data_IF_167628491885
#
_entry.id   IF_167628491885
#
_cell.length_a   1.000
_cell.length_b   1.000
_cell.length_c   1.000
_cell.angle_alpha   90.00
_cell.angle_beta   90.00
_cell.angle_gamma   90.00
#
_symmetry.space_group_name_H-M   'P 1'
#
loop_
_entity.id
_entity.type
_entity.pdbx_description
1 polymer ?
#
# COMPACT_ATOMS: atom_id res chain seq x y z
N UNK A 1 -10.79 29.20 -26.26
CA UNK A 1 -9.61 29.02 -24.87
C UNK A 1 -10.22 27.45 -25.03
N UNK A 2 -9.21 26.63 -24.94
CA UNK A 2 -8.94 25.36 -24.47
C UNK A 2 -9.25 25.01 -23.28
N UNK A 3 -10.38 24.52 -22.53
CA UNK A 3 -10.39 24.21 -21.66
C UNK A 3 -9.33 23.72 -20.82
N UNK A 4 -8.51 24.30 -20.11
CA UNK A 4 -7.10 23.71 -19.25
C UNK A 4 -7.76 22.42 -18.62
N UNK A 5 -6.93 21.66 -19.27
CA UNK A 5 -7.04 19.98 -18.46
C UNK A 5 -6.68 20.50 -16.89
N UNK A 6 -7.84 19.50 -15.88
CA UNK A 6 -8.18 19.56 -14.51
C UNK A 6 -6.61 18.76 -13.79
N UNK A 7 -6.21 19.14 -13.06
CA UNK A 7 -5.25 18.50 -12.30
C UNK A 7 -5.71 17.97 -10.93
N UNK A 8 -5.43 16.86 -10.34
CA UNK A 8 -6.18 16.54 -9.12
C UNK A 8 -4.73 16.29 -8.13
N UNK A 9 -4.43 16.12 -7.39
CA UNK A 9 -3.18 16.71 -6.38
C UNK A 9 -3.75 16.21 -5.33
N UNK A 10 -2.78 14.70 -4.91
CA UNK A 10 -3.17 13.51 -4.11
C UNK A 10 -2.10 13.63 -3.11
N UNK A 11 -2.58 14.79 -1.81
CA UNK A 11 -1.34 14.76 -0.78
C UNK A 11 -1.74 13.29 0.22
N UNK A 12 -0.57 12.49 -0.21
CA UNK A 12 -0.58 11.15 0.52
C UNK A 12 -0.66 11.41 2.32
N UNK A 13 -1.50 10.89 2.78
CA UNK A 13 -1.28 10.55 4.23
C UNK A 13 -2.07 8.97 4.95
N UNK A 14 -1.66 9.00 6.20
CA UNK A 14 -1.78 7.60 7.34
C UNK A 14 -0.74 6.32 6.61
N UNK A 15 -1.16 5.04 7.03
CA UNK A 15 -0.51 4.22 6.12
C UNK A 15 -0.71 4.00 4.87
N UNK A 16 0.03 2.58 4.33
CA UNK A 16 0.26 2.39 2.54
C UNK A 16 -1.18 2.05 2.32
N UNK A 17 -1.70 1.19 3.28
CA UNK A 17 -3.00 0.98 2.49
C UNK A 17 -4.04 2.35 2.41
N UNK A 18 -4.23 3.00 3.62
CA UNK A 18 -4.99 4.31 3.35
C UNK A 18 -4.53 5.09 2.01
N UNK A 19 -3.24 5.68 2.05
CA UNK A 19 -2.69 5.65 0.22
C UNK A 19 -3.18 5.45 -0.39
N UNK A 20 -3.46 3.98 -0.27
CA UNK A 20 -3.88 3.15 -1.78
C UNK A 20 -5.66 3.60 -2.03
N UNK A 21 -6.46 3.43 -1.05
CA UNK A 21 -7.50 3.61 -0.96
C UNK A 21 -7.71 4.82 -1.57
N UNK A 22 -7.08 6.35 -0.68
CA UNK A 22 -7.20 7.38 -1.23
C UNK A 22 -6.51 7.54 -3.28
N UNK A 23 -6.26 7.22 -3.39
CA UNK A 23 -5.61 7.00 -4.73
C UNK A 23 -6.39 6.46 -5.60
N UNK A 24 -7.21 5.43 -5.18
CA UNK A 24 -7.93 4.79 -6.27
C UNK A 24 -9.43 5.87 -6.63
N UNK A 25 -9.82 6.03 -5.73
CA UNK A 25 -11.10 6.85 -5.30
C UNK A 25 -10.33 8.51 -6.76
N UNK A 26 -9.42 9.00 -6.44
CA UNK A 26 -8.51 9.69 -7.01
C UNK A 26 -7.98 9.89 -8.67
N UNK A 27 -7.39 8.22 -8.81
CA UNK A 27 -7.92 7.60 -9.78
C UNK A 27 -9.30 7.72 -11.03
N UNK A 28 -10.34 7.44 -10.34
CA UNK A 28 -11.45 6.66 -10.72
C UNK A 28 -11.96 8.45 -11.17
N UNK A 29 -11.65 9.41 -10.10
CA UNK A 29 -11.97 10.50 -10.76
C UNK A 29 -11.34 11.23 -12.18
N UNK A 30 -9.85 11.14 -12.09
CA UNK A 30 -8.74 11.54 -12.99
C UNK A 30 -9.71 10.34 -14.58
N UNK A 31 -10.19 9.45 -14.53
CA UNK A 31 -10.69 8.65 -15.78
C UNK A 31 -11.92 9.40 -16.11
N UNK A 32 -12.86 9.42 -15.09
CA UNK A 32 -14.17 9.85 -15.36
C UNK A 32 -14.12 11.44 -15.82
N UNK A 33 -13.32 12.45 -15.77
CA UNK A 33 -13.15 13.51 -16.46
C UNK A 33 -12.22 13.62 -16.96
N UNK A 34 -10.80 13.04 -17.48
CA UNK A 34 -9.78 13.35 -18.19
C UNK A 34 -8.83 14.62 -17.49
N UNK A 35 -8.82 14.12 -16.11
CA UNK A 35 -7.63 15.17 -15.58
C UNK A 35 -6.74 14.26 -15.53
N UNK A 36 -5.47 15.40 -15.10
CA UNK A 36 -4.20 14.60 -14.90
C UNK A 36 -4.45 14.61 -13.09
N UNK A 37 -2.86 13.69 -12.82
CA UNK A 37 -2.82 13.25 -11.45
C UNK A 37 -1.54 13.66 -11.00
N UNK A 38 -1.36 14.33 -10.15
CA UNK A 38 -0.01 14.38 -9.31
C UNK A 38 -0.07 14.08 -7.63
N UNK A 39 0.84 13.56 -7.38
CA UNK A 39 1.12 12.34 -6.02
C UNK A 39 1.80 12.81 -5.12
N UNK A 40 1.46 13.54 -4.09
CA UNK A 40 2.44 13.59 -3.08
C UNK A 40 2.53 13.07 -1.81
N UNK A 41 3.71 12.29 -1.62
CA UNK A 41 3.69 11.22 -0.55
C UNK A 41 4.77 11.44 0.18
N UNK A 42 5.62 12.70 0.31
CA UNK A 42 6.95 13.20 0.83
C UNK A 42 6.16 13.65 2.40
N UNK A 43 5.42 12.92 2.59
CA UNK A 43 4.71 13.07 4.02
C UNK A 43 6.32 12.61 5.22
N UNK A 44 6.43 12.39 6.63
CA UNK A 44 7.58 12.22 7.34
C UNK A 44 7.09 10.92 7.62
N UNK A 45 5.86 10.52 7.71
CA UNK A 45 5.48 8.72 7.51
C UNK A 45 6.01 8.12 6.32
N UNK A 46 5.71 8.39 5.04
CA UNK A 46 6.23 7.84 4.03
C UNK A 46 7.66 8.16 3.27
N UNK A 47 7.87 9.27 3.44
CA UNK A 47 9.00 9.75 2.26
C UNK A 47 10.33 10.65 3.34
N UNK A 48 9.96 10.93 4.14
CA UNK A 48 10.89 11.72 5.47
C UNK A 48 11.81 12.82 4.88
N UNK A 49 10.19 13.32 3.74
CA UNK A 49 11.25 14.85 3.09
C UNK A 49 11.93 14.18 1.49
N UNK A 50 12.44 13.28 1.53
CA UNK A 50 13.34 12.40 0.97
C UNK A 50 13.37 11.70 -0.37
N UNK A 51 11.74 11.26 0.03
CA UNK A 51 10.93 9.64 -1.01
C UNK A 51 9.54 10.27 -1.17
N UNK A 52 9.15 9.68 -2.43
CA UNK A 52 7.49 10.04 -2.55
C UNK A 52 7.02 8.95 -2.87
N UNK A 53 6.04 9.15 -4.04
CA UNK A 53 5.29 8.19 -4.40
C UNK A 53 6.21 7.47 -5.62
N UNK A 54 6.47 8.41 -6.88
CA UNK A 54 7.38 8.09 -7.52
C UNK A 54 8.34 6.96 -7.57
N UNK A 55 9.03 6.95 -6.15
CA UNK A 55 10.30 6.33 -6.18
C UNK A 55 10.29 5.02 -5.74
N UNK A 56 8.54 4.66 -5.28
CA UNK A 56 7.97 2.90 -5.69
C UNK A 56 7.41 2.79 -6.52
N UNK A 57 6.51 3.38 -7.06
CA UNK A 57 5.31 3.24 -7.98
C UNK A 57 5.60 4.34 -9.21
N UNK A 58 4.56 3.68 -10.47
CA UNK A 58 4.40 4.36 -11.26
C UNK A 58 2.50 4.42 -11.48
N UNK A 59 2.11 5.02 -12.69
CA UNK A 59 0.85 5.25 -12.78
C UNK A 59 0.38 4.85 -14.24
N UNK A 60 -0.54 3.95 -14.92
CA UNK A 60 -0.44 3.76 -16.28
C UNK A 60 -1.83 4.49 -16.53
N UNK A 61 -2.11 4.49 -17.77
CA UNK A 61 -3.10 4.96 -18.18
C UNK A 61 -3.55 6.22 -18.04
N UNK A 62 -3.62 7.26 -16.77
CA UNK A 62 -3.89 8.37 -16.34
C UNK A 62 -2.35 9.44 -16.11
N UNK A 63 -2.43 10.67 -17.18
CA UNK A 63 -1.33 11.63 -17.33
C UNK A 63 -1.16 12.27 -15.75
N UNK A 64 0.52 11.88 -15.66
CA UNK A 64 0.97 12.44 -14.33
C UNK A 64 1.78 13.60 -14.68
N UNK A 65 1.43 14.29 -13.73
CA UNK A 65 2.42 15.73 -13.41
C UNK A 65 3.20 15.77 -12.57
N UNK A 66 4.03 16.66 -12.70
CA UNK A 66 4.85 16.63 -11.48
C UNK A 66 4.48 17.69 -10.41
N UNK A 67 4.99 18.17 -9.27
CA UNK A 67 4.47 19.17 -8.23
C UNK A 67 4.38 20.53 -8.48
N UNK A 68 5.72 20.49 -9.47
CA UNK A 68 6.56 21.95 -10.34
C UNK A 68 5.60 22.44 -11.47
N UNK A 69 4.74 21.41 -11.58
CA UNK A 69 4.03 21.93 -13.15
C UNK A 69 2.60 22.81 -12.31
N UNK A 70 2.37 21.66 -11.36
CA UNK A 70 1.01 22.82 -10.52
C UNK A 70 1.10 23.68 -10.10
N UNK A 71 2.40 23.54 -9.07
CA UNK A 71 2.99 25.42 -8.72
C UNK A 71 3.02 26.33 -9.75
N UNK A 72 3.49 25.99 -10.64
CA UNK A 72 3.80 27.34 -12.18
C UNK A 72 2.06 27.11 -12.83
N UNK A 73 1.47 26.16 -12.89
CA UNK A 73 -0.06 26.47 -13.02
C UNK A 73 -0.87 27.20 -11.92
N UNK A 74 -0.13 27.07 -10.72
CA UNK A 74 -1.01 28.50 -9.30
C UNK A 74 -0.57 29.85 -9.81
N UNK A 75 0.83 30.10 -9.71
CA UNK A 75 1.44 30.93 -10.34
C UNK A 75 0.48 31.79 -11.33
N UNK A 76 0.45 30.71 -12.27
CA UNK A 76 -0.04 31.62 -13.18
C UNK A 76 -1.59 31.66 -13.65
N UNK A 77 -1.77 31.78 -12.41
CA UNK A 77 -3.52 32.11 -11.94
C UNK A 77 -4.29 30.81 -11.85
N UNK A 78 -4.07 29.79 -11.79
CA UNK A 78 -5.27 28.41 -11.69
C UNK A 78 -6.20 28.56 -10.51
N UNK A 79 -7.02 28.50 -10.43
CA UNK A 79 -7.87 28.34 -9.73
C UNK A 79 -7.61 27.03 -8.79
N UNK A 80 -7.77 26.83 -7.61
CA UNK A 80 -7.85 25.82 -6.52
C UNK A 80 -8.79 25.44 -5.65
N UNK A 81 -9.02 24.33 -5.65
CA UNK A 81 -10.35 23.36 -4.87
C UNK A 81 -10.03 22.68 -3.75
N UNK A 82 -10.00 22.71 -2.45
CA UNK A 82 -10.36 23.89 -1.78
C UNK A 82 -9.69 25.04 -1.70
N UNK A 83 -10.24 26.46 -1.72
CA UNK A 83 -10.23 27.68 -2.04
C UNK A 83 -9.21 27.83 -0.76
N UNK A 84 -9.20 26.88 0.28
CA UNK A 84 -8.19 27.46 1.78
C UNK A 84 -6.99 27.13 1.05
N UNK A 85 -6.39 26.16 0.15
CA UNK A 85 -5.41 25.80 -0.43
C UNK A 85 -4.87 26.79 -1.05
N UNK A 86 -3.19 27.13 -0.42
CA UNK A 86 -2.59 28.25 -1.28
C UNK A 86 -1.60 27.63 -2.26
N UNK A 87 -0.85 28.53 -2.35
CA UNK A 87 0.78 28.41 -3.18
C UNK A 87 1.33 27.45 -2.37
N UNK A 88 1.77 28.21 -1.56
CA UNK A 88 2.69 27.78 -0.03
C UNK A 88 2.08 26.33 0.49
N UNK A 89 0.80 26.19 0.90
CA UNK A 89 0.43 24.55 1.45
C UNK A 89 0.81 23.41 0.35
N UNK A 90 0.51 24.13 -0.72
CA UNK A 90 0.93 22.94 -2.15
C UNK A 90 2.19 22.63 -2.10
N UNK A 91 3.25 23.05 -1.83
CA UNK A 91 4.82 23.44 -2.14
C UNK A 91 4.98 22.33 -0.90
N UNK A 92 4.69 22.79 0.37
CA UNK A 92 4.45 21.99 1.57
C UNK A 92 4.47 20.40 1.33
N UNK A 93 5.49 19.65 2.24
CA UNK A 93 5.22 18.40 2.34
C UNK A 93 4.06 17.93 3.11
N UNK A 94 2.69 16.97 2.63
CA UNK A 94 1.89 16.60 3.94
C UNK A 94 1.98 16.96 4.82
N UNK A 95 1.58 17.04 5.73
CA UNK A 95 1.30 17.20 7.48
C UNK A 95 0.26 16.96 8.39
N UNK A 96 0.50 16.19 9.61
CA UNK A 96 -0.81 16.56 10.07
C UNK A 96 -1.50 17.54 10.60
N UNK A 97 -1.11 18.54 10.80
CA UNK A 97 -1.27 20.11 11.02
C UNK A 97 -2.78 20.39 10.18
N UNK A 98 -2.25 20.21 8.61
CA UNK A 98 -3.00 20.55 7.79
C UNK A 98 -4.29 19.51 7.09
N UNK A 99 -3.91 18.60 7.55
CA UNK A 99 -5.16 17.35 7.47
C UNK A 99 -5.95 17.38 8.10
N UNK A 100 -6.22 17.28 9.32
CA UNK A 100 -6.97 17.53 10.06
C UNK A 100 -8.15 18.70 10.59
N UNK A 101 -7.69 19.96 9.78
CA UNK A 101 -8.14 20.98 9.94
C UNK A 101 -9.01 21.34 9.38
N UNK A 102 -9.72 22.64 8.74
CA UNK A 102 -10.69 23.28 7.65
C UNK A 102 -10.58 22.78 6.55
N UNK A 103 -9.10 22.75 5.88
CA UNK A 103 -8.92 22.33 4.91
C UNK A 103 -9.13 20.94 4.28
N UNK A 104 -9.68 20.37 4.83
CA UNK A 104 -9.92 18.68 4.42
C UNK A 104 -10.79 18.52 3.14
N UNK A 105 -10.20 18.22 2.31
CA UNK A 105 -11.23 18.00 0.88
C UNK A 105 -10.68 16.51 0.41
N UNK A 106 -11.69 16.00 0.05
CA UNK A 106 -11.36 14.40 -0.59
C UNK A 106 -12.77 14.55 -1.77
N UNK A 107 -12.67 13.42 -2.38
CA UNK A 107 -13.04 13.05 -3.32
C UNK A 107 -13.82 12.10 -2.90
N UNK A 108 -15.16 12.04 -3.12
CA UNK A 108 -15.75 10.92 -2.19
C UNK A 108 -16.18 9.85 -3.85
N UNK A 109 -17.08 8.99 -3.03
CA UNK A 109 -17.61 7.83 -4.28
C UNK A 109 -18.65 8.25 -5.17
N UNK A 110 -19.01 9.26 -5.06
CA UNK A 110 -20.20 9.90 -5.96
C UNK A 110 -19.08 10.53 -7.12
N UNK A 111 -18.22 10.59 -7.18
CA UNK A 111 -16.94 11.49 -8.35
C UNK A 111 -17.69 12.61 -8.76
N UNK A 112 -18.35 13.58 -8.27
CA UNK A 112 -19.08 14.72 -9.07
C UNK A 112 -17.57 15.20 -9.39
N UNK A 113 -17.99 16.04 -10.29
CA UNK A 113 -16.94 17.17 -10.71
C UNK A 113 -17.19 18.08 -10.13
N UNK A 114 -15.56 18.74 -9.53
CA UNK A 114 -14.99 19.29 -8.83
C UNK A 114 -14.85 20.56 -9.42
N UNK A 115 -15.12 21.79 -8.97
CA UNK A 115 -14.84 23.70 -9.70
C UNK A 115 -13.27 23.39 -9.21
N UNK A 116 -12.63 24.51 -10.48
CA UNK A 116 -11.74 24.48 -10.33
C UNK A 116 -10.48 23.79 -10.98
N UNK A 117 -9.11 24.04 -11.23
CA UNK A 117 -8.09 24.14 -12.45
C UNK A 117 -7.52 22.79 -11.45
N UNK A 118 -7.32 23.01 -10.37
CA UNK A 118 -6.44 22.07 -9.50
C UNK A 118 -7.34 21.94 -8.51
N UNK A 119 -7.52 20.53 -8.02
CA UNK A 119 -8.06 19.82 -7.37
C UNK A 119 -7.05 19.53 -6.62
N UNK A 120 -7.54 19.38 -4.70
CA UNK A 120 -6.80 18.85 -4.10
C UNK A 120 -7.48 17.72 -2.91
N UNK A 121 -6.91 16.65 -3.54
CA UNK A 121 -7.01 16.04 -1.91
C UNK A 121 -5.83 15.17 -1.21
N UNK A 122 -6.78 15.60 0.17
CA UNK A 122 -5.93 15.51 1.74
C UNK A 122 -6.46 14.49 2.49
N UNK A 123 -7.42 13.85 2.14
CA UNK A 123 -8.03 13.11 3.37
C UNK A 123 -7.87 11.42 2.97
N UNK A 124 -7.43 10.63 3.91
CA UNK A 124 -7.40 9.40 3.77
C UNK A 124 -8.87 8.86 2.68
N UNK A 125 -8.82 7.47 2.44
CA UNK A 125 -9.63 6.63 1.43
C UNK A 125 -10.76 6.21 2.81
N UNK A 126 -12.36 6.49 2.61
CA UNK A 126 -13.13 5.74 3.42
C UNK A 126 -13.61 4.33 2.75
N UNK A 127 -13.60 3.89 1.56
CA UNK A 127 -14.14 2.96 1.03
C UNK A 127 -13.49 2.38 -0.32
N UNK A 128 -13.88 1.39 0.05
CA UNK A 128 -12.68 0.03 -1.22
C UNK A 128 -13.55 -0.23 -2.58
N UNK A 129 -14.17 0.90 -3.04
CA UNK A 129 -15.07 0.58 -4.15
C UNK A 129 -14.26 0.57 -5.39
N UNK A 130 -12.66 1.18 -5.68
CA UNK A 130 -12.34 1.14 -6.77
C UNK A 130 -11.04 0.68 -6.87
N UNK A 131 -11.12 -0.68 -6.41
CA UNK A 131 -9.78 -1.55 -6.98
C UNK A 131 -9.39 -1.94 -8.35
N UNK A 132 -10.45 -1.76 -9.06
CA UNK A 132 -9.72 -2.39 -10.24
C UNK A 132 -8.84 -1.32 -10.55
N UNK A 133 -8.72 0.04 -10.33
CA UNK A 133 -8.18 1.33 -10.88
C UNK A 133 -6.75 0.85 -10.37
N UNK A 134 -7.02 0.19 -9.05
CA UNK A 134 -5.27 -0.12 -8.44
C UNK A 134 -4.68 -1.28 -9.02
N UNK A 135 -5.67 -2.29 -9.52
CA UNK A 135 -4.98 -3.11 -10.23
C UNK A 135 -4.41 -2.98 -11.68
N UNK A 136 -5.30 -2.05 -12.15
CA UNK A 136 -5.18 -2.18 -13.55
C UNK A 136 -3.72 -0.69 -13.99
N UNK A 137 -4.43 0.61 -13.56
CA UNK A 137 -3.47 1.68 -13.28
C UNK A 137 -1.91 1.64 -12.38
N UNK A 138 -1.77 0.97 -11.29
CA UNK A 138 -0.70 1.32 -10.75
C UNK A 138 0.56 0.11 -11.18
N UNK A 139 1.43 0.19 -10.98
CA UNK A 139 2.69 -0.69 -10.89
C UNK A 139 4.07 0.10 -10.70
N UNK A 140 4.84 -1.07 -9.82
CA UNK A 140 5.92 -0.76 -8.80
C UNK A 140 7.37 -0.33 -9.84
N UNK A 141 7.47 0.65 -9.64
CA UNK A 141 8.57 1.38 -10.23
C UNK A 141 10.19 0.50 -10.18
N UNK A 142 10.56 0.76 -11.76
CA UNK A 142 11.72 -0.58 -11.36
C UNK A 142 13.10 -0.16 -10.65
N UNK A 143 12.98 0.98 -10.13
CA UNK A 143 13.61 1.55 -8.94
C UNK A 143 13.42 0.27 -7.92
N UNK A 144 11.77 0.20 -7.58
CA UNK A 144 12.39 -0.52 -6.17
C UNK A 144 11.63 -1.95 -6.72
N UNK A 145 11.07 -2.33 -8.13
CA UNK A 145 10.72 -3.87 -8.64
C UNK A 145 11.67 -4.93 -8.00
N UNK A 146 12.97 -4.61 -8.47
CA UNK A 146 14.36 -6.00 -8.15
C UNK A 146 14.18 -6.28 -7.10
N UNK A 147 14.09 -5.18 -5.99
CA UNK A 147 14.16 -5.57 -4.62
C UNK A 147 13.15 -6.18 -4.24
N UNK A 148 11.98 -5.83 -4.72
CA UNK A 148 10.67 -6.36 -3.99
C UNK A 148 10.75 -7.85 -4.54
N UNK A 149 11.05 -8.16 -5.70
CA UNK A 149 10.92 -9.92 -6.26
C UNK A 149 11.72 -10.33 -5.63
N UNK A 150 13.31 -9.73 -4.81
CA UNK A 150 14.14 -10.46 -4.37
C UNK A 150 13.30 -10.47 -3.04
N UNK A 151 12.34 -10.24 -2.47
CA UNK A 151 12.41 -10.33 -0.84
C UNK A 151 10.87 -11.20 -1.51
N UNK A 152 10.15 -11.66 -2.02
CA UNK A 152 9.55 -11.96 -2.42
C UNK A 152 9.55 -13.61 -3.13
N UNK A 153 10.73 -13.92 -3.72
CA UNK A 153 11.47 -15.36 -4.22
C UNK A 153 11.18 -16.48 -3.29
N UNK A 154 11.39 -16.49 -2.09
CA UNK A 154 10.83 -17.40 -1.19
C UNK A 154 9.44 -18.16 -1.04
N UNK A 155 8.76 -17.53 -1.78
CA UNK A 155 7.09 -17.37 -2.33
C UNK A 155 6.80 -19.26 -3.20
N UNK A 156 5.94 -19.68 -2.39
CA UNK A 156 5.80 -21.04 -3.14
C UNK A 156 4.10 -21.32 -3.00
N UNK A 157 3.57 -21.05 -4.07
CA UNK A 157 2.39 -21.25 -4.29
C UNK A 157 1.77 -22.49 -4.45
N UNK A 158 0.58 -23.20 -4.00
CA UNK A 158 -0.65 -22.67 -2.96
C UNK A 158 -0.27 -22.13 -1.73
N UNK A 159 -0.12 -20.91 -1.00
CA UNK A 159 0.05 -20.60 0.40
C UNK A 159 -1.21 -20.00 1.25
N UNK A 160 -1.42 -19.89 2.48
CA UNK A 160 -1.52 -19.31 3.64
C UNK A 160 -1.13 -17.84 3.90
N UNK A 161 -1.39 -16.78 3.79
CA UNK A 161 -0.66 -15.47 4.69
C UNK A 161 -0.96 -15.36 5.94
N UNK A 162 -0.66 -15.08 6.81
CA UNK A 162 -0.74 -14.83 7.73
C UNK A 162 -0.24 -13.34 8.65
N UNK A 163 -1.41 -12.58 8.96
CA UNK A 163 -0.79 -10.83 9.29
C UNK A 163 -1.41 -10.88 10.90
N UNK A 164 -0.35 -11.00 11.43
CA UNK A 164 -0.28 -10.37 13.26
C UNK A 164 0.30 -8.95 12.99
N UNK A 165 -0.66 -8.14 13.59
CA UNK A 165 -0.18 -6.78 13.50
C UNK A 165 -0.14 -6.37 15.17
N UNK A 166 0.88 -5.80 15.55
CA UNK A 166 1.99 -6.28 17.25
C UNK A 166 2.21 -5.05 17.87
N UNK A 167 2.31 -3.77 17.18
CA UNK A 167 2.49 -2.06 17.08
C UNK A 167 1.24 -1.86 18.02
N UNK A 168 0.90 -1.15 17.25
CA UNK A 168 -0.74 0.14 17.63
C UNK A 168 -1.43 -0.37 18.07
N UNK A 169 -1.91 -2.09 17.74
CA UNK A 169 -2.63 -2.70 17.80
C UNK A 169 -2.89 -3.99 18.40
N UNK A 170 -2.10 -4.32 19.10
CA UNK A 170 -1.52 -5.76 19.94
C UNK A 170 -2.88 -6.04 20.81
N UNK A 171 -4.03 -6.79 20.60
CA UNK A 171 -4.89 -7.06 21.78
C UNK A 171 -4.64 -8.52 22.19
N UNK A 172 -5.00 -9.24 23.42
CA UNK A 172 -4.97 -10.68 22.85
C UNK A 172 -6.27 -11.22 21.98
N UNK A 173 -7.29 -10.41 21.65
CA UNK A 173 -8.76 -10.78 21.33
C UNK A 173 -8.19 -10.62 20.02
N UNK A 174 -7.09 -9.80 19.72
CA UNK A 174 -6.88 -9.67 18.33
C UNK A 174 -5.96 -11.16 18.00
N UNK A 175 -4.98 -10.83 18.37
CA UNK A 175 -4.28 -12.70 18.29
C UNK A 175 -5.75 -14.08 18.25
N UNK A 176 -6.39 -14.15 19.30
CA UNK A 176 -6.93 -15.01 19.44
C UNK A 176 -7.82 -15.26 18.13
N UNK A 177 -8.46 -13.80 17.57
CA UNK A 177 -8.94 -13.89 16.05
C UNK A 177 -8.52 -14.30 14.98
N UNK A 178 -6.96 -13.81 14.70
CA UNK A 178 -6.20 -14.86 13.66
C UNK A 178 -6.35 -16.34 13.76
N UNK A 179 -6.25 -16.55 15.24
CA UNK A 179 -5.51 -18.26 15.70
C UNK A 179 -7.10 -18.45 14.97
N UNK A 180 -8.03 -18.36 15.49
CA UNK A 180 -9.41 -18.51 14.98
C UNK A 180 -9.93 -18.80 13.65
N UNK A 181 -9.32 -17.77 13.33
CA UNK A 181 -9.57 -17.23 11.14
C UNK A 181 -8.63 -18.92 10.83
N UNK A 182 -7.17 -18.52 11.18
CA UNK A 182 -6.42 -20.05 10.50
C UNK A 182 -7.27 -20.76 10.81
N UNK A 183 -7.14 -21.78 12.15
CA UNK A 183 -7.67 -22.68 12.87
C UNK A 183 -9.03 -23.41 11.98
N UNK A 184 -9.63 -22.20 11.66
CA UNK A 184 -11.03 -22.86 10.60
C UNK A 184 -10.96 -22.91 8.99
N UNK A 185 -9.45 -22.61 8.66
CA UNK A 185 -9.16 -22.61 7.28
C UNK A 185 -8.95 -24.59 7.15
N UNK A 186 -9.08 -24.90 5.99
CA UNK A 186 -9.16 -26.43 5.92
C UNK A 186 -7.34 -27.14 6.03
N UNK A 187 -7.33 -28.13 6.35
CA UNK A 187 -5.69 -29.12 6.61
C UNK A 187 -4.97 -28.29 5.21
N UNK A 188 -5.15 -28.50 3.92
CA UNK A 188 -4.18 -28.49 2.82
C UNK A 188 -4.33 -27.18 2.62
N UNK A 189 -4.90 -26.10 3.21
CA UNK A 189 -4.52 -24.52 3.21
C UNK A 189 -3.27 -24.28 4.05
N UNK A 190 -3.14 -24.85 5.01
CA UNK A 190 -2.17 -24.98 6.60
C UNK A 190 -0.86 -25.77 5.89
N UNK A 191 -0.76 -26.09 5.08
CA UNK A 191 0.58 -26.97 4.84
C UNK A 191 1.80 -25.76 4.39
N UNK A 192 1.59 -24.86 4.27
CA UNK A 192 2.61 -24.09 3.67
C UNK A 192 1.87 -22.41 4.25
N UNK A 193 2.49 -21.98 5.35
CA UNK A 193 1.97 -20.49 5.59
C UNK A 193 3.24 -19.59 6.13
N UNK A 194 3.05 -17.93 5.51
CA UNK A 194 3.83 -17.23 5.59
C UNK A 194 3.52 -16.05 6.51
N UNK A 195 4.41 -15.60 7.79
CA UNK A 195 3.93 -14.97 8.59
C UNK A 195 4.31 -13.24 8.02
N UNK A 196 3.42 -12.64 8.23
CA UNK A 196 3.59 -10.96 7.79
C UNK A 196 3.15 -10.09 9.10
N UNK A 197 4.14 -9.89 9.80
CA UNK A 197 4.25 -8.98 11.24
C UNK A 197 5.11 -7.32 11.12
N UNK A 198 4.51 -6.72 12.28
CA UNK A 198 5.30 -5.76 12.66
C UNK A 198 6.27 -5.62 14.01
N UNK A 199 5.98 -7.17 14.00
CA UNK A 199 6.89 -7.15 15.94
C UNK A 199 7.13 -8.78 15.73
N UNK A 200 8.49 -8.84 15.44
CA UNK A 200 9.42 -10.10 15.74
C UNK A 200 8.78 -11.34 16.51
N UNK A 201 8.53 -11.11 18.08
CA UNK A 201 8.13 -11.70 18.85
C UNK A 201 6.89 -12.49 18.77
N UNK A 202 5.86 -11.60 17.80
CA UNK A 202 5.00 -12.11 17.61
C UNK A 202 4.86 -13.19 16.46
N UNK A 203 5.76 -13.17 15.53
CA UNK A 203 5.86 -13.98 14.95
C UNK A 203 6.39 -15.15 15.05
N UNK A 204 7.62 -15.40 16.26
CA UNK A 204 8.30 -16.16 16.52
C UNK A 204 7.62 -17.02 17.51
N UNK A 205 6.56 -16.69 18.61
CA UNK A 205 5.59 -17.03 19.22
C UNK A 205 4.20 -18.16 18.26
N UNK A 206 3.93 -17.10 16.79
CA UNK A 206 3.55 -18.14 16.28
C UNK A 206 3.97 -19.18 15.53
N UNK A 207 4.79 -19.04 14.80
CA UNK A 207 5.87 -20.05 14.26
C UNK A 207 6.20 -21.37 15.38
N UNK A 208 6.39 -20.94 16.53
CA UNK A 208 6.37 -21.94 17.77
C UNK A 208 5.49 -23.06 18.10
N UNK A 209 4.35 -22.18 17.77
CA UNK A 209 2.80 -23.22 17.60
C UNK A 209 2.25 -23.80 16.38
N UNK A 210 2.71 -23.20 15.40
CA UNK A 210 2.40 -23.42 14.72
C UNK A 210 4.05 -23.86 13.36
N UNK A 211 4.00 -25.10 13.17
CA UNK A 211 5.80 -24.97 12.79
C UNK A 211 5.65 -25.21 11.27
N UNK A 212 4.16 -25.43 10.34
CA UNK A 212 4.79 -25.38 8.97
C UNK A 212 4.50 -23.96 9.07
N UNK A 213 4.23 -22.51 9.75
CA UNK A 213 4.47 -21.30 9.41
C UNK A 213 5.48 -21.11 9.48
N UNK A 214 6.17 -20.00 8.34
CA UNK A 214 7.84 -19.33 8.39
C UNK A 214 7.39 -18.07 7.84
N UNK A 215 8.58 -16.98 7.99
CA UNK A 215 8.85 -15.83 7.38
C UNK A 215 9.28 -16.02 5.83
N UNK A 216 8.58 -15.29 5.10
CA UNK A 216 8.84 -14.87 3.48
C UNK A 216 10.46 -14.82 3.53
N UNK A 217 10.78 -13.80 4.17
CA UNK A 217 12.15 -12.96 4.58
C UNK A 217 12.23 -12.89 6.11
N UNK A 218 13.68 -13.61 6.38
CA UNK A 218 13.97 -13.76 8.00
C UNK A 218 14.79 -12.29 7.90
N UNK A 219 15.26 -11.77 6.80
CA UNK A 219 16.09 -11.00 7.03
C UNK A 219 15.25 -9.44 7.02
N UNK A 220 13.97 -9.09 6.77
CA UNK A 220 13.31 -8.50 6.66
C UNK A 220 12.89 -7.29 7.76
N UNK A 221 13.57 -6.22 7.07
CA UNK A 221 13.83 -4.97 8.06
C UNK A 221 13.01 -4.65 9.50
N UNK A 222 11.74 -4.80 9.15
CA UNK A 222 11.27 -5.16 10.41
C UNK A 222 10.82 -5.31 11.62
N UNK A 223 11.47 -7.12 11.39
CA UNK A 223 11.93 -7.94 12.35
C UNK A 223 13.16 -7.60 13.36
N UNK A 224 13.96 -6.49 12.77
CA UNK A 224 14.91 -5.94 13.68
C UNK A 224 14.69 -5.15 14.49
N UNK A 225 13.13 -4.44 14.52
CA UNK A 225 12.80 -3.47 15.52
C UNK A 225 12.13 -4.04 16.39
N UNK A 226 12.96 -3.65 17.91
CA UNK A 226 12.64 -4.11 18.89
C UNK A 226 10.71 -3.45 19.44
N UNK A 227 10.13 -4.21 20.07
CA UNK A 227 8.61 -3.68 20.17
C UNK A 227 8.48 -2.23 20.20
N UNK A 228 7.70 -1.50 19.80
CA UNK A 228 6.94 0.01 19.60
C UNK A 228 5.87 -0.07 19.84
N UNK A 229 5.16 0.73 20.62
CA UNK A 229 3.66 0.90 20.71
C UNK A 229 2.81 1.68 19.44
N UNK A 230 3.72 2.35 19.00
CA UNK A 230 3.11 3.05 17.56
C UNK A 230 3.24 2.32 16.18
N UNK A 231 2.28 1.92 14.94
CA UNK A 231 2.66 1.66 13.61
C UNK A 231 4.29 2.15 13.16
N UNK A 232 4.89 1.18 12.88
CA UNK A 232 6.25 0.92 12.23
C UNK A 232 6.47 2.30 11.12
N UNK A 233 5.13 2.53 10.50
CA UNK A 233 5.09 3.44 9.85
C UNK A 233 5.71 4.90 10.25
N UNK A 234 5.32 5.11 11.14
CA UNK A 234 5.16 6.44 11.91
C UNK A 234 6.40 6.55 12.86
N UNK A 235 7.48 5.44 12.97
CA UNK A 235 9.00 5.64 13.14
C UNK A 235 9.83 6.64 12.56
N UNK A 236 10.43 7.47 13.37
CA UNK A 236 10.82 8.79 13.41
C UNK A 236 12.58 8.21 12.62
N UNK A 237 13.00 9.12 11.78
CA UNK A 237 13.94 8.74 10.97
C UNK A 237 14.99 8.14 12.38
N UNK A 238 15.60 8.27 13.56
CA UNK A 238 16.50 8.72 14.79
C UNK A 238 16.43 6.93 14.47
N UNK A 239 15.04 6.57 15.28
CA UNK A 239 14.82 5.52 15.25
C UNK A 239 14.87 4.29 14.40
N UNK A 240 14.73 4.62 13.62
CA UNK A 240 15.32 3.79 12.32
C UNK A 240 16.92 3.73 11.94
N UNK A 241 17.47 4.57 11.85
CA UNK A 241 18.94 4.70 12.45
C UNK A 241 19.86 4.09 13.05
N UNK A 242 19.08 3.95 14.68
CA UNK A 242 19.70 2.94 15.48
C UNK A 242 19.60 1.89 14.83
N UNK A 243 18.09 1.10 14.85
CA UNK A 243 18.05 -0.31 13.74
C UNK A 243 19.23 -0.42 12.51
N UNK A 244 19.47 0.67 11.86
CA UNK A 244 20.75 0.47 10.65
C UNK A 244 19.57 0.59 9.75
N UNK A 245 18.28 0.50 9.70
CA UNK A 245 17.00 0.63 9.01
C UNK A 245 17.27 1.82 8.33
N UNK A 246 16.96 2.14 6.41
CA UNK A 246 16.30 3.20 6.07
C UNK A 246 15.27 3.37 5.95
N UNK A 247 14.24 4.33 5.58
CA UNK A 247 13.21 4.45 5.23
C UNK A 247 12.45 3.87 4.16
N UNK A 248 13.58 4.27 3.42
CA UNK A 248 13.25 2.92 2.07
C UNK A 248 13.26 1.79 2.13
N UNK A 249 14.30 0.95 2.93
CA UNK A 249 14.35 -0.13 3.37
C UNK A 249 12.53 -0.72 4.07
N UNK A 250 11.99 0.28 4.82
CA UNK A 250 10.84 -0.07 5.72
C UNK A 250 9.78 -0.22 4.46
N UNK A 251 10.00 0.80 3.58
CA UNK A 251 8.53 1.31 2.26
C UNK A 251 8.39 -0.10 1.45
N UNK A 252 9.90 -0.66 0.75
CA UNK A 252 9.73 -1.29 0.35
C UNK A 252 9.40 -2.96 0.87
N UNK A 253 9.73 -3.30 2.46
CA UNK A 253 8.78 -4.54 3.08
C UNK A 253 7.87 -4.22 3.06
N UNK A 254 7.15 -3.13 3.40
CA UNK A 254 5.92 -2.90 3.60
C UNK A 254 4.42 -2.88 2.24
N UNK A 255 5.51 -2.64 1.12
CA UNK A 255 4.89 -2.86 -0.30
C UNK A 255 4.83 -4.54 -0.31
N UNK A 256 6.07 -5.39 -0.12
CA UNK A 256 6.34 -6.70 -0.48
C UNK A 256 5.35 -7.73 0.56
N UNK A 257 5.35 -7.43 1.76
CA UNK A 257 4.36 -7.95 2.97
C UNK A 257 2.81 -7.39 2.10
N UNK A 258 2.42 -6.76 1.86
CA UNK A 258 1.14 -6.54 1.41
C UNK A 258 0.71 -6.89 0.38
N UNK A 259 2.04 -7.41 -0.72
CA UNK A 259 1.71 -8.68 -1.76
C UNK A 259 1.56 -9.72 -1.35
N UNK A 260 2.52 -10.13 -0.55
CA UNK A 260 2.24 -11.31 0.26
C UNK A 260 0.73 -12.17 0.43
N UNK A 261 0.21 -10.75 1.20
CA UNK A 261 -1.21 -11.22 1.36
C UNK A 261 -1.78 -11.12 0.09
N UNK A 262 -1.42 -10.28 -0.77
CA UNK A 262 -2.58 -10.11 -1.76
C UNK A 262 -2.16 -11.55 -2.85
N UNK A 263 -1.27 -11.83 -2.68
CA UNK A 263 -0.75 -13.21 -3.71
C UNK A 263 -1.32 -14.55 -3.18
N UNK A 264 -1.48 -14.71 -1.97
CA UNK A 264 -1.88 -15.86 -1.20
C UNK A 264 -3.43 -16.33 -1.66
N UNK A 265 -3.38 -17.38 -1.55
CA UNK A 265 -4.67 -18.58 -1.77
C UNK A 265 -5.74 -18.24 -0.57
N UNK A 266 -5.16 -18.51 0.84
CA UNK A 266 -6.09 -18.33 1.49
C UNK A 266 -5.40 -17.13 2.62
N UNK A 267 -5.62 -16.65 3.70
CA UNK A 267 -5.48 -15.91 4.83
C UNK A 267 -6.37 -16.13 6.03
N UNK A 268 -5.34 -15.40 6.95
CA UNK A 268 -5.93 -15.33 8.52
C UNK A 268 -5.17 -14.23 8.44
N UNK A 269 -6.23 -12.75 9.27
CA UNK A 269 -5.47 -11.51 9.33
C UNK A 269 -6.14 -10.30 10.41
N UNK A 270 -5.59 -9.76 11.21
CA UNK A 270 -6.37 -8.75 11.64
C UNK A 270 -7.51 -8.41 10.73
N UNK A 271 -8.70 -8.52 11.14
CA UNK A 271 -9.97 -8.12 10.56
C UNK A 271 -10.25 -6.23 10.53
N UNK A 272 -10.02 -6.25 11.67
CA UNK A 272 -9.88 -4.23 11.68
C UNK A 272 -8.90 -3.51 10.56
N UNK A 273 -7.57 -4.31 10.34
CA UNK A 273 -6.67 -3.54 9.60
C UNK A 273 -7.43 -3.31 7.90
N UNK A 274 -7.03 -1.92 7.67
CA UNK A 274 -7.17 -2.03 6.19
C UNK A 274 -6.35 -2.01 5.38
N UNK A 275 -4.89 -2.55 6.10
CA UNK A 275 -3.90 -2.97 5.10
C UNK A 275 -4.67 -4.83 4.83
N UNK A 276 -4.77 -5.63 6.02
CA UNK A 276 -5.16 -6.66 5.87
C UNK A 276 -6.53 -6.88 4.57
N UNK A 277 -7.51 -5.84 4.96
CA UNK A 277 -8.58 -5.76 4.08
C UNK A 277 -8.36 -5.69 2.73
N UNK A 278 -7.62 -4.66 1.91
CA UNK A 278 -7.16 -3.91 0.93
C UNK A 278 -6.37 -4.97 0.28
N UNK A 279 -5.67 -5.94 1.12
CA UNK A 279 -4.54 -7.26 0.21
C UNK A 279 -5.21 -8.15 -0.12
N UNK A 280 -6.48 -8.37 1.20
CA UNK A 280 -7.64 -9.83 0.50
C UNK A 280 -8.21 -9.14 -0.20
N UNK A 281 -8.81 -8.23 -0.69
CA UNK A 281 -9.76 -7.62 -1.69
C UNK A 281 -8.68 -7.39 -3.12
N UNK A 282 -7.50 -7.40 -3.01
CA UNK A 282 -6.53 -7.74 -4.51
C UNK A 282 -6.51 -8.96 -4.28
N UNK A 283 -6.42 -9.46 -3.70
CA UNK A 283 -6.61 -11.34 -4.03
C UNK A 283 -7.67 -12.32 -4.27
N UNK A 284 -8.45 -11.32 -3.80
CA UNK A 284 -10.35 -11.53 -5.22
C UNK A 284 -10.07 -10.92 -6.08
N UNK A 285 -9.44 -10.63 -6.90
CA UNK A 285 -8.91 -9.64 -8.02
C UNK A 285 -8.07 -10.92 -9.47
N UNK A 286 -7.67 -12.21 -8.14
CA UNK A 286 -6.65 -13.02 -8.75
C UNK A 286 -5.48 -12.64 -8.77
N UNK A 287 -4.44 -13.62 -8.64
CA UNK A 287 -2.96 -13.46 -8.74
C UNK A 287 -2.58 -12.66 -10.15
N UNK A 288 -3.28 -12.98 -11.35
CA UNK A 288 -2.89 -12.36 -12.61
C UNK A 288 -2.78 -10.36 -12.19
N UNK A 289 -3.88 -10.15 -11.36
CA UNK A 289 -4.28 -8.65 -11.13
C UNK A 289 -3.33 -8.17 -10.54
N UNK A 290 -2.47 -8.87 -9.31
CA UNK A 290 -1.23 -8.31 -8.95
C UNK A 290 -0.28 -8.83 -9.43
N UNK A 291 -0.11 -9.70 -9.91
CA UNK A 291 1.19 -9.80 -10.66
C UNK A 291 1.05 -8.24 -11.78
N UNK A 292 0.77 -7.77 -12.22
CA UNK A 292 0.37 -6.67 -13.17
C UNK A 292 1.30 -5.41 -12.19
N UNK A 293 1.43 -5.46 -10.91
CA UNK A 293 2.34 -4.56 -10.30
C UNK A 293 3.64 -4.43 -10.49
N UNK A 294 4.01 -5.69 -10.97
CA UNK A 294 5.45 -6.56 -10.53
C UNK A 294 6.12 -6.82 -11.83
N UNK A 295 5.13 -6.90 -12.81
CA UNK A 295 5.02 -7.54 -13.93
C UNK A 295 5.74 -8.95 -13.88
N UNK A 296 5.50 -9.42 -13.04
CA UNK A 296 5.96 -11.00 -12.20
C UNK A 296 5.20 -11.55 -11.60
N UNK A 297 5.22 -12.47 -11.71
CA UNK A 297 3.77 -13.70 -10.76
C UNK A 297 4.78 -14.82 -10.11
N UNK A 298 4.47 -15.31 -9.18
CA UNK A 298 4.96 -16.51 -8.22
C UNK A 298 4.78 -17.66 -9.18
N UNK A 299 3.61 -17.58 -9.80
CA UNK A 299 3.11 -18.82 -10.56
C UNK A 299 4.19 -18.97 -11.59
N UNK A 300 4.62 -17.90 -12.44
CA UNK A 300 4.94 -18.35 -13.27
C UNK A 300 7.09 -19.14 -13.46
N UNK A 301 7.04 -19.18 -12.21
CA UNK A 301 8.33 -19.88 -11.94
C UNK A 301 8.14 -21.30 -11.55
N UNK A 302 7.10 -21.48 -11.04
CA UNK A 302 6.45 -22.38 -10.39
C UNK A 302 5.13 -23.23 -11.63
N UNK A 303 4.91 -22.83 -11.93
CA UNK A 303 3.52 -23.49 -13.67
C UNK A 303 4.77 -24.62 -14.16
N UNK A 304 5.77 -23.92 -14.85
CA UNK A 304 6.47 -24.89 -15.77
C UNK A 304 6.86 -26.31 -14.80
N UNK A 305 6.41 -26.07 -13.40
CA UNK A 305 7.40 -27.58 -12.62
C UNK A 305 5.98 -28.65 -12.46
N UNK A 306 4.83 -28.01 -11.94
CA UNK A 306 3.73 -28.38 -11.32
C UNK A 306 2.83 -29.28 -12.27
N UNK A 307 2.54 -28.66 -13.21
CA UNK A 307 2.00 -29.18 -14.36
C UNK A 307 2.04 -30.42 -15.39
N UNK A 308 3.26 -30.64 -15.02
CA UNK A 308 4.12 -31.77 -15.66
C UNK A 308 3.77 -33.11 -14.05
N UNK A 309 3.30 -33.22 -13.81
CA UNK A 309 2.67 -34.08 -12.37
C UNK A 309 1.70 -34.45 -12.06
N UNK A 310 0.42 -33.15 -12.95
CA UNK A 310 -1.14 -33.63 -12.59
C UNK A 310 -1.39 -35.11 -13.50
N UNK A 311 -1.49 -36.35 -12.59
CA UNK A 311 -2.56 -37.17 -13.75
C UNK A 311 -3.73 -36.74 -14.70
N UNK A 312 -3.26 -36.53 -15.99
CA UNK A 312 -4.69 -36.45 -16.93
C UNK A 312 -5.78 -37.16 -16.26
N UNK A 313 -7.07 -36.35 -15.93
CA UNK A 313 -8.25 -37.14 -15.21
C UNK A 313 -9.30 -37.24 -16.68
#
# INVERSE_FOLDING_TARGET
MEEQQQILVVKGWEGFADRLQALSHCMNYCIKYKAAICIDWRDYMWGQGTEDFADYFEIVGIPVVPLATVLTRVTAGASINPAAYTYELLREPPSQVIHFTEFQSKIDNSCLKQEGNIIVHNSKGTRMWHLSNLIQNIRVAESARKQIIQQLSGLQLPYTSIHLRGTDRKTDTTIAHVASGYAALPPHAKVRSYVITDMRTLAEEWIQKNPESKYVNENAPVLKIAPVTQGTHMLAAEVLEFYGITKRELNLNTIADFLVIAFASWGAGHGESTFTKLASFMRQGGSIGVGKWLDWSPDRASLNSQFSTLPTL
#
